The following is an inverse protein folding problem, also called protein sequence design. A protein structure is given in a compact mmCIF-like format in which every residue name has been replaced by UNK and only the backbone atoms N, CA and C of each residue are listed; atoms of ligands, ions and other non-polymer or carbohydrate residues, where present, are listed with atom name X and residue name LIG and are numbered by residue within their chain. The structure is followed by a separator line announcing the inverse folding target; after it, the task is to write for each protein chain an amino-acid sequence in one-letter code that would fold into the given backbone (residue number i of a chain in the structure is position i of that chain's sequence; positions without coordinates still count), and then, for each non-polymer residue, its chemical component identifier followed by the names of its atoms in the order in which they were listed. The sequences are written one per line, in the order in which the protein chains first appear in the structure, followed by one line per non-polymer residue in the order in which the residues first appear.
data_IF_865501596644
#
_entry.id   IF_865501596644
#
_cell.length_a   1.000
_cell.length_b   1.000
_cell.length_c   1.000
_cell.angle_alpha   90.00
_cell.angle_beta   90.00
_cell.angle_gamma   90.00
#
_symmetry.space_group_name_H-M   'P 1'
#
loop_
_entity.id
_entity.type
_entity.pdbx_description
1 polymer ?
#
# COMPACT_ATOMS: atom_id res chain seq x y z
N UNK A 1 -13.27 7.77 16.62
CA UNK A 1 -14.58 8.35 15.90
C UNK A 1 -14.35 7.30 14.31
N UNK A 2 -15.65 6.98 14.23
CA UNK A 2 -15.36 6.00 12.70
C UNK A 2 -15.96 7.04 12.14
N UNK A 3 -15.68 7.93 10.96
CA UNK A 3 -16.17 8.82 10.29
C UNK A 3 -16.07 7.79 8.55
N UNK A 4 -17.54 7.54 8.42
CA UNK A 4 -18.12 7.37 7.30
C UNK A 4 -17.94 8.17 6.43
N UNK A 5 -17.05 8.75 5.49
CA UNK A 5 -16.48 9.29 5.05
C UNK A 5 -16.72 8.63 3.35
N UNK A 6 -18.18 8.78 2.66
CA UNK A 6 -18.39 8.51 1.42
C UNK A 6 -18.20 8.51 -0.18
N UNK A 7 -16.89 9.86 0.46
CA UNK A 7 -16.09 9.69 -0.84
C UNK A 7 -15.05 8.92 -1.36
N UNK A 8 -15.61 8.34 -2.22
CA UNK A 8 -14.91 7.19 -2.79
C UNK A 8 -14.14 7.68 -3.96
N UNK A 9 -12.68 8.01 -2.76
CA UNK A 9 -11.25 8.06 -3.76
C UNK A 9 -11.65 6.36 -4.44
N UNK A 10 -11.02 6.43 -6.03
CA UNK A 10 -11.21 5.13 -6.38
C UNK A 10 -10.76 3.88 -6.07
N UNK A 11 -11.35 2.78 -5.06
CA UNK A 11 -10.80 1.60 -4.64
C UNK A 11 -9.95 0.87 -5.44
N UNK A 12 -8.52 0.14 -4.99
CA UNK A 12 -8.15 -0.67 -6.41
C UNK A 12 -9.11 -1.53 -6.01
N UNK A 13 -9.93 -2.71 -6.91
CA UNK A 13 -10.46 -4.00 -7.18
C UNK A 13 -9.56 -4.98 -7.49
N UNK A 14 -9.96 -5.75 -7.28
CA UNK A 14 -9.55 -7.05 -7.77
C UNK A 14 -10.27 -8.63 -8.03
N UNK A 15 -10.10 -9.09 -9.09
CA UNK A 15 -11.06 -10.50 -9.34
C UNK A 15 -9.92 -11.53 -9.49
N UNK A 16 -10.08 -12.79 -9.17
CA UNK A 16 -9.70 -13.99 -9.16
C UNK A 16 -9.83 -14.24 -10.72
N UNK A 17 -8.80 -14.75 -11.53
CA UNK A 17 -8.41 -15.17 -13.32
C UNK A 17 -8.74 -16.84 -12.73
N UNK A 18 -8.84 -17.24 -14.29
CA UNK A 18 -9.26 -18.53 -13.97
C UNK A 18 -8.26 -19.75 -13.30
N UNK A 19 -6.53 -19.01 -13.07
CA UNK A 19 -5.59 -19.88 -12.61
C UNK A 19 -5.51 -18.95 -10.92
N UNK A 20 -7.21 -18.94 -10.47
CA UNK A 20 -7.33 -18.58 -9.17
C UNK A 20 -6.39 -17.16 -8.84
N UNK A 21 -5.51 -16.62 -9.52
CA UNK A 21 -4.03 -14.98 -9.74
C UNK A 21 -5.25 -14.09 -9.49
N UNK A 22 -4.81 -12.98 -8.82
CA UNK A 22 -5.71 -11.63 -8.47
C UNK A 22 -5.26 -10.94 -10.38
N UNK A 23 -6.35 -10.04 -10.58
CA UNK A 23 -6.19 -9.23 -11.77
C UNK A 23 -7.18 -7.56 -11.38
N UNK A 24 -6.29 -6.93 -11.72
CA UNK A 24 -6.86 -5.25 -11.25
C UNK A 24 -8.31 -5.00 -12.31
N UNK A 25 -9.04 -4.85 -11.66
CA UNK A 25 -10.15 -4.00 -12.28
C UNK A 25 -10.26 -2.58 -12.46
N UNK A 26 -10.26 -2.26 -13.71
CA UNK A 26 -10.25 -0.80 -14.09
C UNK A 26 -10.97 -0.20 -13.99
N UNK A 27 -11.00 1.48 -13.75
CA UNK A 27 -12.22 2.54 -13.45
C UNK A 27 -12.98 1.45 -12.71
N UNK A 28 -13.08 0.80 -11.39
CA UNK A 28 -14.24 0.45 -10.54
C UNK A 28 -14.39 1.18 -9.58
N UNK A 29 -15.85 1.56 -9.27
CA UNK A 29 -16.10 1.91 -8.27
C UNK A 29 -16.90 1.00 -7.63
N UNK A 30 -17.64 1.39 -5.91
CA UNK A 30 -17.83 0.29 -5.46
C UNK A 30 -19.53 -0.59 -5.98
N UNK A 31 -20.15 0.55 -6.95
CA UNK A 31 -20.98 0.07 -7.52
C UNK A 31 -21.08 -1.36 -8.18
N UNK A 32 -19.96 -1.26 -9.30
CA UNK A 32 -18.99 -1.95 -10.34
C UNK A 32 -18.33 -3.30 -9.47
N UNK A 33 -17.57 -2.70 -8.64
CA UNK A 33 -17.02 -3.86 -7.70
C UNK A 33 -18.16 -4.60 -7.20
N UNK A 34 -19.63 -4.51 -6.56
CA UNK A 34 -20.59 -5.14 -6.34
C UNK A 34 -21.24 -6.20 -6.99
N UNK A 35 -21.19 -5.56 -8.65
CA UNK A 35 -22.19 -6.21 -9.61
C UNK A 35 -21.10 -7.09 -10.14
N UNK A 36 -19.76 -6.93 -10.17
CA UNK A 36 -18.62 -8.34 -10.45
C UNK A 36 -18.19 -9.16 -9.40
N UNK A 37 -18.87 -8.71 -8.13
CA UNK A 37 -18.44 -9.49 -6.66
C UNK A 37 -16.94 -9.25 -6.40
N UNK A 38 -16.31 -7.94 -7.21
CA UNK A 38 -14.54 -7.52 -6.68
C UNK A 38 -14.05 -7.58 -5.55
N UNK A 39 -12.84 -8.20 -4.48
CA UNK A 39 -12.57 -7.76 -3.47
C UNK A 39 -11.83 -6.47 -3.86
N UNK A 40 -11.74 -5.80 -2.80
CA UNK A 40 -11.04 -4.34 -2.07
C UNK A 40 -9.91 -4.90 -2.29
N UNK A 41 -9.06 -4.03 -1.92
CA UNK A 41 -7.52 -3.76 -1.58
C UNK A 41 -7.67 -3.64 -0.30
N UNK A 42 -6.35 -4.53 0.10
CA UNK A 42 -5.85 -4.46 1.54
C UNK A 42 -6.05 -2.73 2.35
N UNK A 43 -4.87 -2.01 1.41
CA UNK A 43 -5.44 -0.68 1.28
C UNK A 43 -6.65 -0.10 1.58
N UNK A 44 -7.64 -0.28 0.94
CA UNK A 44 -9.12 -0.24 0.99
C UNK A 44 -9.72 -0.63 2.07
N UNK A 45 -9.30 -1.65 2.25
CA UNK A 45 -10.39 -1.99 4.11
C UNK A 45 -9.24 -1.43 4.60
N UNK A 46 -7.76 -1.61 5.12
CA UNK A 46 -7.09 -0.65 6.18
C UNK A 46 -8.04 0.79 6.48
N UNK A 47 -8.36 1.61 5.34
CA UNK A 47 -8.64 2.66 4.94
C UNK A 47 -9.79 3.16 5.84
N UNK A 48 -10.45 2.35 6.33
CA UNK A 48 -11.84 2.29 7.16
C UNK A 48 -11.54 3.04 8.82
N UNK A 49 -9.81 2.37 8.98
CA UNK A 49 -9.57 3.23 10.27
C UNK A 49 -8.65 4.63 10.13
N UNK A 50 -9.28 5.50 11.45
CA UNK A 50 -9.46 7.00 11.78
C UNK A 50 -7.86 6.69 11.11
N UNK A 51 -7.20 7.69 10.77
CA UNK A 51 -5.80 8.44 10.78
C UNK A 51 -5.54 9.25 11.64
N UNK A 52 -5.84 9.43 13.04
CA UNK A 52 -6.06 10.63 13.63
C UNK A 52 -4.85 11.70 13.50
N UNK A 53 -3.21 10.92 13.59
CA UNK A 53 -1.71 11.55 13.46
C UNK A 53 -1.91 12.59 12.16
N UNK A 54 -2.46 11.61 10.89
CA UNK A 54 -2.50 12.31 9.33
C UNK A 54 -3.12 12.74 9.55
N UNK A 55 -4.65 12.97 10.00
CA UNK A 55 -5.44 14.29 9.82
C UNK A 55 -5.05 15.56 11.14
N UNK A 56 -4.64 15.32 11.71
CA UNK A 56 -4.00 16.60 12.81
C UNK A 56 -2.84 17.28 11.69
N UNK A 57 -1.71 16.39 11.24
CA UNK A 57 -0.31 16.44 10.50
C UNK A 57 -0.81 17.81 9.28
N UNK A 58 -2.06 16.89 8.55
CA UNK A 58 -3.00 18.01 7.14
C UNK A 58 -3.27 18.95 7.44
N UNK A 59 -4.20 19.03 8.62
CA UNK A 59 -4.75 20.24 9.26
C UNK A 59 -3.75 20.97 9.64
N UNK A 60 -2.69 20.76 10.51
CA UNK A 60 -1.61 21.83 10.93
C UNK A 60 -0.49 22.40 9.43
N UNK A 61 -0.95 21.80 8.39
CA UNK A 61 -0.63 22.38 7.33
C UNK A 61 -0.42 23.34 6.06
N UNK A 62 -2.30 22.61 6.25
CA UNK A 62 -2.98 23.48 6.12
C UNK A 62 -3.40 24.96 6.41
N UNK A 63 -3.38 24.73 7.68
CA UNK A 63 -3.22 26.10 8.81
C UNK A 63 -1.88 27.16 8.77
N UNK A 64 -0.57 26.51 8.57
CA UNK A 64 0.63 26.79 7.57
C UNK A 64 0.79 27.79 7.12
N UNK A 65 0.16 27.11 5.99
CA UNK A 65 -0.04 27.54 4.78
C UNK A 65 -0.50 29.03 4.71
N UNK A 66 -2.14 28.85 5.01
CA UNK A 66 -2.67 29.76 5.66
C UNK A 66 -2.32 31.27 5.88
N UNK A 67 -1.54 31.14 7.13
CA UNK A 67 -0.76 32.18 7.73
C UNK A 67 0.57 32.62 6.84
N UNK A 68 0.53 32.02 5.38
CA UNK A 68 1.87 32.68 4.83
C UNK A 68 1.01 32.86 3.60
N UNK A 69 -0.59 32.63 3.31
CA UNK A 69 -0.56 32.76 2.07
C UNK A 69 -1.74 34.50 2.05
N UNK A 70 -1.03 35.49 1.03
CA UNK A 70 -1.71 36.63 1.01
C UNK A 70 -3.26 36.57 0.01
N UNK A 71 -3.67 37.20 -0.20
CA UNK A 71 -5.22 37.24 -0.66
C UNK A 71 -4.82 38.10 -1.96
N UNK A 72 -5.32 37.33 -3.66
CA UNK A 72 -4.91 37.89 -4.58
C UNK A 72 -6.62 39.02 -4.54
N UNK A 73 -6.14 40.33 -5.23
CA UNK A 73 -7.18 41.76 -5.57
C UNK A 73 -7.72 40.95 -6.24
N UNK A 74 -9.67 40.49 -5.80
CA UNK A 74 -10.90 40.36 -6.71
C UNK A 74 -10.97 38.49 -5.98
N UNK A 75 -10.06 37.97 -5.45
CA UNK A 75 -10.53 36.74 -4.97
C UNK A 75 -11.54 36.50 -4.03
N UNK A 76 -12.22 35.22 -4.34
CA UNK A 76 -13.44 34.86 -3.29
C UNK A 76 -12.90 33.95 -2.39
N UNK A 77 -13.72 33.75 -1.54
CA UNK A 77 -12.76 33.05 -0.26
C UNK A 77 -13.04 31.08 -0.30
N UNK A 78 -13.73 30.50 -1.44
CA UNK A 78 -13.58 29.34 -1.90
C UNK A 78 -12.52 29.04 -2.96
N UNK A 79 -11.99 30.46 -3.85
CA UNK A 79 -10.64 30.35 -4.44
C UNK A 79 -9.60 30.11 -3.85
N UNK A 80 -9.70 31.10 -2.52
CA UNK A 80 -8.27 30.85 -1.79
C UNK A 80 -8.33 29.56 -0.88
N UNK A 81 -9.32 29.51 -0.29
CA UNK A 81 -9.25 28.20 0.13
C UNK A 81 -9.21 27.12 -0.71
N UNK A 82 -9.47 27.31 -1.98
CA UNK A 82 -8.62 25.62 -2.24
C UNK A 82 -7.18 26.04 -3.05
N UNK A 83 -7.03 27.08 -3.03
CA UNK A 83 -5.34 27.79 -3.20
C UNK A 83 -4.45 26.72 -2.24
N UNK A 84 -5.20 27.49 -0.91
CA UNK A 84 -4.21 26.83 0.31
C UNK A 84 -4.53 25.20 0.27
N UNK A 85 -5.53 24.95 0.26
CA UNK A 85 -5.61 23.50 0.24
C UNK A 85 -4.75 22.30 -0.71
N UNK A 86 -4.64 23.12 -2.14
CA UNK A 86 -4.06 22.63 -3.34
C UNK A 86 -2.14 22.52 -2.70
N UNK A 87 -2.02 23.98 -2.17
CA UNK A 87 -0.65 24.12 -1.70
C UNK A 87 -0.04 23.02 -0.84
N UNK A 88 -1.35 23.34 0.52
CA UNK A 88 -0.40 22.68 0.87
C UNK A 88 -0.52 21.12 0.75
N UNK A 89 -1.06 20.62 0.17
CA UNK A 89 -1.05 19.16 -0.31
C UNK A 89 0.33 18.63 -1.17
N UNK A 90 1.02 19.69 -1.83
CA UNK A 90 2.19 19.46 -2.51
C UNK A 90 3.12 18.29 -2.42
N UNK A 91 3.91 18.72 -0.65
CA UNK A 91 4.34 17.75 -0.52
C UNK A 91 4.26 16.27 -0.51
N UNK A 92 2.83 15.97 -0.20
CA UNK A 92 2.28 14.83 -0.12
C UNK A 92 2.19 14.06 -1.50
N UNK A 93 1.84 14.74 -2.59
CA UNK A 93 1.92 14.86 -4.17
C UNK A 93 3.27 14.06 -4.28
N UNK A 94 4.73 14.63 -3.87
CA UNK A 94 5.45 14.56 -3.85
C UNK A 94 6.49 13.49 -3.26
N UNK A 95 6.01 13.27 -2.31
CA UNK A 95 6.31 11.68 -1.51
C UNK A 95 5.51 10.86 -2.43
N UNK A 96 4.17 10.74 -2.46
CA UNK A 96 4.12 9.70 -3.68
C UNK A 96 4.38 9.76 -4.48
N UNK A 97 4.67 10.01 -5.58
CA UNK A 97 5.98 10.60 -6.49
C UNK A 97 7.01 9.56 -6.60
N UNK A 98 7.89 10.18 -5.63
CA UNK A 98 9.41 9.57 -4.91
C UNK A 98 8.97 8.48 -4.36
N UNK A 99 7.96 7.91 -4.06
CA UNK A 99 7.48 6.42 -3.39
C UNK A 99 7.48 5.50 -4.45
N UNK A 100 6.72 6.02 -5.39
CA UNK A 100 6.73 5.28 -6.93
C UNK A 100 7.75 5.04 -7.80
N UNK A 101 8.40 6.29 -7.55
CA UNK A 101 10.28 6.07 -7.95
C UNK A 101 10.82 4.77 -7.54
N UNK A 102 10.91 4.64 -6.30
CA UNK A 102 11.20 4.26 -5.58
C UNK A 102 11.50 2.48 -5.41
N UNK A 103 9.92 2.11 -5.53
CA UNK A 103 9.18 0.63 -5.35
C UNK A 103 9.84 0.10 -7.17
N UNK A 104 9.09 1.11 -8.26
CA UNK A 104 9.75 1.19 -9.66
C UNK A 104 11.24 0.66 -10.23
N UNK A 105 11.90 1.21 -9.30
CA UNK A 105 13.81 1.27 -9.15
C UNK A 105 14.20 -0.29 -8.65
N UNK A 106 13.45 -0.75 -7.45
CA UNK A 106 13.68 -1.65 -6.63
C UNK A 106 13.05 -3.03 -7.16
N UNK A 107 11.97 -2.51 -8.07
CA UNK A 107 11.56 -3.77 -8.50
C UNK A 107 12.60 -3.85 -10.18
N UNK A 108 13.01 -3.18 -10.70
CA UNK A 108 14.11 -3.24 -11.91
C UNK A 108 15.39 -4.07 -10.92
N UNK A 109 15.77 -3.56 -9.91
CA UNK A 109 17.24 -4.13 -9.13
C UNK A 109 16.35 -5.63 -9.10
N UNK A 110 15.48 -6.29 -8.13
CA UNK A 110 15.22 -7.38 -8.09
C UNK A 110 14.58 -8.37 -9.80
N UNK A 111 14.96 -8.01 -10.24
CA UNK A 111 14.35 -8.08 -11.83
C UNK A 111 15.88 -8.87 -12.69
N UNK A 112 17.06 -7.85 -12.34
CA UNK A 112 18.52 -8.00 -12.63
C UNK A 112 18.11 -7.01 -14.20
N UNK A 113 17.52 -6.31 -13.99
CA UNK A 113 17.17 -4.72 -15.24
C UNK A 113 17.78 -3.38 -14.56
N UNK A 114 18.59 -2.52 -15.66
CA UNK A 114 19.39 -1.38 -15.02
C UNK A 114 18.07 -0.37 -14.14
N UNK A 115 18.19 -0.09 -13.00
CA UNK A 115 17.59 0.83 -11.79
C UNK A 115 18.36 2.46 -12.37
N UNK A 116 17.40 3.23 -12.25
CA UNK A 116 18.33 4.82 -12.29
C UNK A 116 19.49 5.10 -11.78
N UNK A 117 20.32 5.52 -12.05
CA UNK A 117 21.25 6.23 -11.94
C UNK A 117 21.38 7.55 -10.95
N UNK A 118 20.72 7.33 -9.74
CA UNK A 118 20.32 8.07 -8.36
C UNK A 118 20.86 7.94 -7.43
N UNK A 119 21.50 8.65 -6.32
CA UNK A 119 21.61 8.23 -5.08
C UNK A 119 21.01 7.43 -4.03
N UNK A 120 19.68 8.09 -4.23
CA UNK A 120 18.77 7.37 -2.97
C UNK A 120 18.71 5.84 -3.89
N UNK A 121 18.44 5.56 -5.12
CA UNK A 121 18.06 4.35 -6.02
C UNK A 121 19.49 3.43 -5.97
N UNK A 122 20.82 3.82 -5.70
CA UNK A 122 21.91 3.09 -5.16
C UNK A 122 22.00 2.74 -3.72
N UNK A 123 21.78 3.29 -2.91
CA UNK A 123 21.53 2.75 -1.61
C UNK A 123 20.11 1.51 -1.58
N UNK A 124 19.43 1.67 -2.36
CA UNK A 124 18.67 0.65 -2.62
C UNK A 124 19.12 -0.90 -3.16
N UNK A 125 19.31 -0.71 -4.41
CA UNK A 125 19.94 -1.39 -5.24
C UNK A 125 21.74 -1.96 -4.43
N UNK A 126 22.04 -1.20 -3.51
CA UNK A 126 23.42 -1.75 -2.82
C UNK A 126 22.90 -3.22 -1.92
N UNK A 127 21.56 -2.50 -1.76
CA UNK A 127 20.87 -2.87 0.17
C UNK A 127 20.26 -4.48 -0.55
N UNK A 128 19.95 -4.57 -1.95
CA UNK A 128 19.37 -5.56 -2.65
C UNK A 128 20.11 -6.21 -2.95
N UNK A 129 21.69 -5.68 -3.25
CA UNK A 129 22.39 -7.07 -3.90
C UNK A 129 23.23 -7.68 -2.78
N UNK A 130 23.64 -6.92 -1.65
CA UNK A 130 23.92 -7.23 -0.33
C UNK A 130 23.26 -8.38 0.69
N UNK A 131 21.58 -8.62 0.20
CA UNK A 131 21.06 -9.04 1.61
C UNK A 131 20.51 -10.37 0.88
N UNK A 132 19.79 -9.57 -0.81
CA UNK A 132 18.87 -10.45 -1.37
C UNK A 132 19.55 -12.04 -1.99
N UNK A 133 19.39 -12.95 -1.32
CA UNK A 133 20.26 -14.49 -2.31
C UNK A 133 19.35 -14.53 -3.75
N UNK A 134 18.03 -14.68 -3.78
CA UNK A 134 17.00 -15.20 -4.77
C UNK A 134 15.46 -14.01 -4.24
N UNK A 135 15.68 -13.75 -5.99
CA UNK A 135 13.79 -12.98 -5.87
C UNK A 135 13.04 -14.41 -6.28
N UNK A 136 12.16 -14.48 -6.15
CA UNK A 136 10.82 -14.90 -6.67
C UNK A 136 9.81 -14.46 -7.68
N UNK A 137 9.97 -12.98 -7.32
CA UNK A 137 8.86 -12.03 -7.47
C UNK A 137 8.64 -10.65 -7.62
N UNK A 138 8.64 -9.96 -8.50
CA UNK A 138 8.39 -8.33 -7.94
C UNK A 138 6.77 -7.86 -8.65
N UNK A 139 6.22 -6.82 -7.81
CA UNK A 139 4.99 -5.97 -8.04
C UNK A 139 3.65 -6.86 -8.51
N UNK A 140 4.05 -8.32 -7.74
CA UNK A 140 2.66 -9.24 -7.72
C UNK A 140 1.67 -9.07 -7.49
N UNK A 141 0.44 -8.84 -8.19
CA UNK A 141 -1.15 -9.00 -7.58
C UNK A 141 -1.94 -10.52 -7.14
N UNK A 142 -1.37 -9.94 -6.05
CA UNK A 142 -2.35 -11.37 -4.96
C UNK A 142 -3.82 -11.08 -4.31
N UNK A 143 -4.60 -12.16 -4.14
CA UNK A 143 -5.84 -12.48 -4.04
C UNK A 143 -5.99 -13.30 -3.13
N UNK A 144 -6.64 -13.00 -2.20
CA UNK A 144 -7.11 -13.81 -1.27
C UNK A 144 -7.67 -15.14 -1.76
N UNK A 145 -7.13 -16.41 -1.29
CA UNK A 145 -8.23 -17.63 -2.02
C UNK A 145 -9.64 -17.42 -1.63
N UNK A 146 -10.30 -17.20 -0.48
CA UNK A 146 -11.50 -16.84 -0.85
C UNK A 146 -12.12 -15.79 -1.98
N UNK A 147 -11.21 -15.01 -2.38
CA UNK A 147 -12.09 -13.45 -3.08
C UNK A 147 -12.47 -12.28 -1.68
N UNK A 148 -11.93 -12.37 -0.29
CA UNK A 148 -12.25 -11.46 0.53
C UNK A 148 -11.41 -10.28 0.32
N UNK A 149 -10.34 -9.97 -0.15
CA UNK A 149 -9.04 -9.26 -0.25
C UNK A 149 -8.34 -9.62 -1.30
N UNK A 150 -7.94 -8.74 -1.17
CA UNK A 150 -6.33 -8.69 -2.47
C UNK A 150 -5.38 -7.33 -2.94
N UNK A 151 -4.50 -7.09 -3.52
CA UNK A 151 -3.60 -6.03 -3.73
C UNK A 151 -2.60 -6.47 -4.85
N UNK A 152 -1.45 -5.47 -4.78
CA UNK A 152 -0.32 -5.69 -5.03
C UNK A 152 0.70 -5.58 -3.74
N UNK A 153 1.51 -6.58 -3.69
CA UNK A 153 3.12 -6.92 -3.26
C UNK A 153 4.20 -6.35 -4.03
N UNK A 154 4.89 -5.85 -3.21
CA UNK A 154 6.68 -5.62 -3.72
C UNK A 154 7.15 -6.56 -4.49
N UNK A 155 7.66 -7.70 -3.23
CA UNK A 155 8.73 -8.69 -3.57
C UNK A 155 8.31 -9.60 -2.44
N UNK A 156 8.66 -11.08 -2.96
CA UNK A 156 9.13 -12.14 -2.49
C UNK A 156 10.06 -12.69 -2.56
N UNK A 157 10.98 -12.59 -1.89
CA UNK A 157 12.80 -13.18 -1.93
C UNK A 157 12.95 -14.11 -1.01
N UNK A 158 14.67 -14.50 -0.92
CA UNK A 158 15.19 -15.04 0.03
C UNK A 158 16.17 -13.95 0.65
N UNK A 159 16.80 -14.00 1.90
CA UNK A 159 17.50 -13.13 2.76
C UNK A 159 18.75 -14.12 3.08
N UNK A 160 20.20 -13.96 2.93
CA UNK A 160 21.19 -13.83 3.27
C UNK A 160 20.99 -14.78 5.01
N UNK A 161 20.41 -13.86 5.90
CA UNK A 161 20.02 -14.32 6.96
C UNK A 161 19.39 -14.49 7.59
N UNK A 162 18.30 -14.87 6.61
CA UNK A 162 16.65 -14.88 7.25
C UNK A 162 16.25 -16.43 6.78
N UNK A 163 16.16 -17.48 7.39
CA UNK A 163 15.33 -18.68 6.95
C UNK A 163 14.31 -18.28 6.08
N UNK A 164 14.33 -19.35 5.19
CA UNK A 164 12.91 -19.50 4.20
C UNK A 164 12.62 -17.87 3.30
N UNK A 165 11.33 -17.76 2.65
CA UNK A 165 10.84 -17.23 1.89
C UNK A 165 10.30 -15.83 3.02
N UNK A 166 10.82 -14.35 2.24
CA UNK A 166 10.28 -12.99 2.83
C UNK A 166 9.61 -12.60 2.38
N UNK A 167 8.57 -11.66 2.71
CA UNK A 167 7.60 -11.25 1.78
C UNK A 167 8.06 -9.65 2.58
N UNK A 168 8.84 -8.51 1.26
CA UNK A 168 9.24 -7.58 1.83
C UNK A 168 8.09 -6.25 0.94
N UNK A 169 8.20 -5.11 1.40
CA UNK A 169 7.28 -4.07 1.56
C UNK A 169 8.43 -2.67 1.60
N UNK A 170 8.69 -1.55 0.46
CA UNK A 170 9.74 -0.61 0.69
C UNK A 170 8.46 0.52 1.58
N UNK A 171 8.97 1.50 1.98
CA UNK A 171 8.55 2.68 2.91
C UNK A 171 9.44 3.15 2.70
N UNK A 172 9.68 4.29 1.85
CA UNK A 172 9.96 5.37 1.60
C UNK A 172 9.25 6.81 2.71
N UNK A 173 10.35 7.48 3.43
CA UNK A 173 9.54 7.71 4.39
C UNK A 173 11.25 8.99 5.12
N UNK A 174 10.72 10.02 5.42
CA UNK A 174 11.67 11.19 6.23
C UNK A 174 11.60 11.03 6.99
N UNK A 175 13.06 10.30 7.71
CA UNK A 175 13.81 10.48 9.39
C UNK A 175 14.98 10.60 9.50
N UNK A 176 15.64 11.41 10.61
CA UNK A 176 16.91 11.82 10.67
C UNK A 176 17.49 11.09 11.27
N UNK A 177 18.97 11.30 11.18
CA UNK A 177 20.20 10.53 11.28
C UNK A 177 20.04 11.48 12.68
N UNK A 178 19.84 10.11 14.48
CA UNK A 178 20.75 10.60 15.48
C UNK A 178 21.05 9.78 16.29
N UNK A 179 21.95 10.25 16.80
CA UNK A 179 22.85 9.23 17.59
C UNK A 179 23.68 8.34 16.94
N UNK A 180 24.11 8.14 15.81
CA UNK A 180 24.82 7.42 14.89
C UNK A 180 24.04 6.59 13.91
N UNK A 181 22.76 6.75 14.36
CA UNK A 181 21.90 5.97 14.16
C UNK A 181 20.22 6.25 13.04
N UNK A 182 20.06 6.15 12.06
CA UNK A 182 18.76 6.53 11.36
C UNK A 182 17.43 5.77 12.19
N UNK A 183 16.57 6.46 12.23
CA UNK A 183 15.39 5.70 13.35
C UNK A 183 14.37 5.96 12.47
N UNK A 184 13.89 5.28 11.51
CA UNK A 184 12.70 5.20 11.04
C UNK A 184 11.38 5.32 11.90
N UNK A 185 10.09 5.23 11.16
CA UNK A 185 9.00 4.76 12.52
C UNK A 185 8.41 3.71 11.22
N UNK A 186 8.47 3.00 12.29
CA UNK A 186 7.80 1.69 11.07
C UNK A 186 6.15 1.53 12.02
N UNK A 187 5.25 1.83 11.16
CA UNK A 187 3.66 2.09 11.65
C UNK A 187 2.90 0.40 11.71
N UNK A 188 1.98 0.47 12.38
CA UNK A 188 0.89 -0.65 12.76
C UNK A 188 0.26 -1.00 11.23
N UNK A 189 -0.30 0.04 10.97
CA UNK A 189 -0.42 -0.38 9.51
C UNK A 189 0.68 -1.56 8.20
N UNK A 190 1.79 -1.18 8.63
CA UNK A 190 2.89 -1.86 7.19
C UNK A 190 2.60 -3.26 7.88
N UNK A 191 2.39 -3.72 9.08
CA UNK A 191 2.78 -5.11 9.50
C UNK A 191 1.39 -5.42 9.07
N UNK A 192 0.35 -5.20 9.04
CA UNK A 192 -0.81 -5.34 8.81
C UNK A 192 -1.12 -5.69 7.55
N UNK A 193 -0.86 -4.64 6.63
CA UNK A 193 -0.69 -4.66 5.07
C UNK A 193 0.26 -6.04 4.50
N UNK A 194 1.12 -6.19 4.73
CA UNK A 194 2.00 -7.39 4.97
C UNK A 194 1.93 -8.49 5.44
N UNK A 195 1.08 -8.82 6.71
CA UNK A 195 0.35 -10.01 7.00
C UNK A 195 -0.73 -10.70 6.46
N UNK A 196 -1.18 -9.42 5.95
CA UNK A 196 -2.66 -9.51 4.92
C UNK A 196 -2.15 -10.28 3.16
N UNK A 197 -0.77 -9.68 2.88
CA UNK A 197 -0.62 -10.20 1.68
C UNK A 197 0.01 -11.66 1.55
N UNK A 198 0.79 -12.16 2.49
CA UNK A 198 1.67 -12.92 2.95
C UNK A 198 -0.15 -14.10 3.06
N UNK A 199 -0.67 -13.63 3.90
CA UNK A 199 -2.42 -14.82 4.06
C UNK A 199 -3.05 -14.91 2.88
N UNK A 200 -2.76 -14.08 1.45
CA UNK A 200 -3.44 -14.66 0.11
C UNK A 200 -1.65 -15.54 -0.13
N UNK A 201 -0.89 -16.24 0.15
CA UNK A 201 -0.01 -17.19 -0.91
C UNK A 201 -0.73 -18.48 -0.21
N UNK A 202 -1.06 -19.11 -1.26
CA UNK A 202 -1.93 -20.10 -0.72
C UNK A 202 -1.06 -21.73 -0.20
N UNK A 203 -2.10 -21.71 0.40
CA UNK A 203 -1.60 -23.12 1.13
C UNK A 203 -1.19 -24.18 0.48
N UNK A 204 -0.23 -24.91 1.01
CA UNK A 204 0.93 -26.03 0.49
C UNK A 204 2.19 -25.16 0.23
N UNK A 205 2.27 -23.56 0.15
CA UNK A 205 3.41 -22.56 0.69
C UNK A 205 3.90 -22.34 1.74
N UNK A 206 5.28 -22.48 1.84
CA UNK A 206 5.67 -21.86 3.14
C UNK A 206 5.54 -20.70 3.50
N UNK A 207 4.76 -19.95 4.42
CA UNK A 207 4.07 -18.63 4.78
C UNK A 207 5.47 -17.56 5.05
N UNK A 208 5.70 -16.74 4.24
CA UNK A 208 7.19 -16.04 4.37
C UNK A 208 6.28 -15.43 5.49
N UNK A 209 7.59 -15.45 6.01
CA UNK A 209 8.31 -14.25 7.24
C UNK A 209 8.27 -12.72 6.40
N UNK A 210 7.48 -11.92 7.09
CA UNK A 210 7.24 -10.25 6.91
C UNK A 210 8.23 -9.12 7.19
N UNK A 211 8.84 -8.47 6.33
CA UNK A 211 9.76 -7.30 6.11
C UNK A 211 9.27 -6.45 6.21
N UNK A 212 9.51 -4.99 6.84
CA UNK A 212 9.23 -3.68 5.89
C UNK A 212 11.04 -3.15 5.83
N UNK A 213 11.34 -2.26 4.77
CA UNK A 213 12.48 -1.97 4.82
C UNK A 213 12.63 -0.61 4.57
N UNK A 214 12.64 0.49 5.71
CA UNK A 214 12.90 1.93 5.20
C UNK A 214 13.89 2.55 4.59
N UNK A 215 13.30 3.29 3.93
CA UNK A 215 14.24 4.07 2.80
C UNK A 215 14.06 5.35 3.07
N UNK A 216 15.03 6.07 3.47
CA UNK A 216 15.38 7.83 3.33
C UNK A 216 14.94 8.34 2.51
N UNK A 217 13.86 9.67 2.63
CA UNK A 217 13.68 10.31 1.55
C UNK A 217 14.70 11.94 1.69
N UNK A 218 15.51 12.00 2.78
CA UNK A 218 15.98 13.15 2.75
C UNK A 218 17.50 12.78 2.81
N UNK A 219 17.96 12.22 3.13
CA UNK A 219 19.81 11.80 2.71
C UNK A 219 19.78 10.24 1.78
N UNK A 220 20.36 10.22 1.04
CA UNK A 220 20.35 8.54 0.50
C UNK A 220 21.49 8.05 1.62
N UNK A 221 21.34 7.25 2.64
CA UNK A 221 21.11 6.27 3.23
C UNK A 221 20.90 4.87 3.29
N UNK A 222 21.92 3.99 3.76
CA UNK A 222 21.54 2.66 3.69
C UNK A 222 19.88 2.00 4.40
N UNK A 223 18.99 1.59 3.45
CA UNK A 223 17.88 0.99 3.64
C UNK A 223 17.81 0.39 5.51
N UNK A 224 16.91 0.81 5.76
CA UNK A 224 16.85 0.00 7.38
C UNK A 224 15.25 -0.99 7.52
N UNK A 225 16.14 -2.57 7.75
CA UNK A 225 15.06 -3.50 7.34
C UNK A 225 14.48 -3.68 8.99
N UNK A 226 13.00 -3.67 8.71
CA UNK A 226 12.95 -4.57 10.31
C UNK A 226 11.46 -5.82 9.68
N UNK A 227 12.76 -6.82 10.10
CA UNK A 227 11.94 -7.98 9.87
C UNK A 227 10.59 -8.35 11.39
N UNK A 228 9.49 -8.65 11.03
CA UNK A 228 8.48 -8.59 12.32
C UNK A 228 8.57 -10.04 12.84
N UNK A 229 8.20 -10.25 13.87
CA UNK A 229 7.99 -11.33 15.08
C UNK A 229 7.07 -12.37 14.00
N UNK A 230 6.77 -13.63 14.29
CA UNK A 230 6.03 -14.48 14.13
C UNK A 230 4.71 -14.13 14.94
N UNK A 231 4.66 -13.81 16.35
CA UNK A 231 3.73 -12.81 16.76
C UNK A 231 2.96 -11.45 16.54
N UNK A 232 3.65 -11.18 16.38
CA UNK A 232 3.46 -9.31 15.15
C UNK A 232 2.62 -9.72 14.05
N UNK A 233 3.41 -10.48 13.47
CA UNK A 233 2.62 -11.23 12.28
C UNK A 233 1.15 -11.61 11.98
N UNK A 234 1.36 -12.92 12.82
CA UNK A 234 -0.05 -13.22 13.48
C UNK A 234 -1.22 -12.07 14.24
N UNK A 235 -1.02 -11.50 15.21
CA UNK A 235 -1.88 -10.34 15.39
C UNK A 235 -1.90 -9.30 14.63
N UNK A 236 -0.93 -8.83 13.56
CA UNK A 236 -1.58 -7.84 12.75
C UNK A 236 -2.59 -8.73 11.84
N UNK A 237 -2.23 -10.35 11.36
CA UNK A 237 -3.06 -10.60 10.29
C UNK A 237 -5.08 -10.66 11.24
N UNK A 238 -4.95 -11.00 12.63
CA UNK A 238 -5.95 -10.80 13.20
C UNK A 238 -6.74 -9.88 13.34
N UNK A 239 -6.02 -8.39 13.60
CA UNK A 239 -6.57 -7.60 12.95
C UNK A 239 -6.97 -7.11 12.06
N UNK A 240 -6.26 -7.18 10.64
CA UNK A 240 -6.93 -6.88 9.52
C UNK A 240 -8.18 -8.01 9.36
N UNK A 241 -8.12 -9.10 9.44
CA UNK A 241 -9.68 -10.10 9.28
C UNK A 241 -10.50 -9.21 9.85
N UNK A 242 -10.60 -8.49 11.32
CA UNK A 242 -11.84 -8.33 12.12
C UNK A 242 -12.17 -6.92 11.23
N UNK A 243 -10.50 -6.11 10.67
CA UNK A 243 -11.05 -4.57 9.79
C UNK A 243 -11.67 -5.39 8.65
N UNK A 244 -11.72 -6.60 7.96
CA UNK A 244 -11.68 -6.69 6.57
C UNK A 244 -13.33 -7.05 6.69
N UNK A 245 -14.17 -7.94 8.14
CA UNK A 245 -15.16 -8.08 7.92
C UNK A 245 -15.79 -6.87 8.71
N UNK A 246 -15.33 -5.77 9.19
CA UNK A 246 -16.38 -4.70 9.93
C UNK A 246 -16.37 -3.70 8.40
N UNK A 247 -15.47 -3.73 7.34
CA UNK A 247 -15.61 -2.93 6.27
C UNK A 247 -16.70 -3.68 5.11
N UNK A 248 -16.86 -5.10 5.55
CA UNK A 248 -17.72 -5.57 4.51
C UNK A 248 -19.30 -5.30 5.00
N UNK A 249 -19.46 -5.08 6.45
CA UNK A 249 -20.78 -4.61 6.97
C UNK A 249 -20.82 -3.04 6.20
N UNK A 250 -19.84 -2.52 6.47
CA UNK A 250 -20.04 -0.97 6.62
C UNK A 250 -19.88 -0.65 4.98
N UNK A 251 -19.77 -1.18 4.11
CA UNK A 251 -19.71 -1.29 2.75
C UNK A 251 -21.15 -2.01 2.09
N UNK A 252 -21.63 -2.84 2.46
CA UNK A 252 -22.96 -4.00 2.43
C UNK A 252 -22.47 -4.23 1.24
N UNK A 253 -20.97 -5.04 1.20
CA UNK A 253 -20.34 -5.93 0.27
C UNK A 253 -19.65 -6.67 0.78
N UNK A 254 -19.97 -7.80 0.94
CA UNK A 254 -19.03 -9.14 0.83
C UNK A 254 -18.61 -9.97 -0.48
N UNK A 255 -17.76 -9.95 -0.91
CA UNK A 255 -17.04 -9.82 -2.25
C UNK A 255 -17.01 -11.97 -2.21
N UNK A 256 -16.99 -12.83 -1.08
CA UNK A 256 -16.57 -13.84 -0.68
C UNK A 256 -17.83 -14.60 -1.40
N UNK A 257 -19.77 -14.12 -0.99
CA UNK A 257 -20.37 -14.06 -1.53
C UNK A 257 -21.23 -13.74 -2.53
N UNK A 258 -20.63 -12.71 -3.47
CA UNK A 258 -20.82 -11.85 -4.54
C UNK A 258 -20.29 -13.26 -5.28
N UNK A 259 -19.19 -13.16 -5.41
CA UNK A 259 -18.67 -13.78 -6.61
C UNK A 259 -19.66 -15.30 -7.27
N UNK A 260 -20.13 -15.98 -6.39
CA UNK A 260 -20.73 -17.01 -6.72
C UNK A 260 -22.50 -16.78 -7.81
N UNK A 261 -22.57 -15.11 -7.76
CA UNK A 261 -23.70 -14.78 -8.51
C UNK A 261 -23.83 -14.58 -9.83
N UNK A 262 -22.45 -14.20 -10.31
CA UNK A 262 -22.51 -13.27 -11.85
C UNK A 262 -21.94 -14.50 -12.87
N UNK A 263 -23.14 -14.78 -14.06
CA UNK A 263 -22.82 -15.39 -15.22
C UNK A 263 -21.59 -15.41 -15.66
N UNK A 264 -21.04 -15.68 -15.90
CA UNK A 264 -19.50 -16.04 -17.02
C UNK A 264 -19.62 -15.05 -18.51
N UNK A 265 -20.81 -15.22 -18.91
CA UNK A 265 -21.15 -13.99 -20.00
C UNK A 265 -21.00 -12.16 -19.90
N UNK A 266 -21.90 -12.46 -18.45
CA UNK A 266 -22.33 -11.11 -17.43
C UNK A 266 -21.00 -10.52 -17.08
N UNK A 267 -20.25 -11.02 -16.86
CA UNK A 267 -18.82 -10.57 -16.41
C UNK A 267 -17.76 -10.31 -17.52
N UNK A 268 -17.69 -11.05 -18.60
CA UNK A 268 -17.22 -10.63 -19.87
C UNK A 268 -17.34 -9.36 -20.16
N UNK A 269 -18.99 -8.95 -20.70
CA UNK A 269 -19.38 -7.84 -21.00
C UNK A 269 -19.05 -6.28 -19.58
N UNK A 270 -19.04 -6.81 -18.59
CA UNK A 270 -18.80 -5.63 -17.67
C UNK A 270 -17.69 -5.29 -17.22
N UNK A 271 -16.31 -6.84 -18.22
CA UNK A 271 -14.83 -5.93 -17.89
C UNK A 271 -14.38 -5.18 -18.85
N UNK A 272 -15.49 -5.11 -20.14
CA UNK A 272 -15.45 -4.37 -21.79
C UNK A 272 -15.58 -3.27 -21.20
N UNK A 273 -16.52 -3.13 -20.43
CA UNK A 273 -17.40 -1.54 -20.80
C UNK A 273 -16.43 -0.65 -18.97
#
# INVERSE_FOLDING_TARGET
MIVSNDNTQGGHWLIANENGNGEYVPNCNLRKARELGAAPSVTSIDGILDKVGLNIWKLNNAVRRAIHTERIPGEDDDTLTKRILSESKAENVEAMRYGTFIHDNAEKALNGETPADEPFVATVTEWIAENVTKSYWAEKTLIHPTGLYGGRADAMVELKDVDGPVLLDWKSQKFSYRNGKCVPHFYDSYVRQLAAYADCIKAGNVRPRIMSVAVNTVAPTKPVPKLWTEAEQANALREFMLIAELWCLLKKHDPRTAWKRVDKTKRKELLAA
#
